data_IF_956424493427
#
_entry.id   IF_956424493427
#
_cell.length_a   1.000
_cell.length_b   1.000
_cell.length_c   1.000
_cell.angle_alpha   90.00
_cell.angle_beta   90.00
_cell.angle_gamma   90.00
#
_symmetry.space_group_name_H-M   'P 1'
#
loop_
_entity.id
_entity.type
_entity.pdbx_description
1 polymer ?
#
# COMPACT_ATOMS: atom_id res chain seq x y z
N UNK A 1 29.44 8.18 -20.32
CA UNK A 1 29.97 7.06 -19.13
C UNK A 1 29.24 5.82 -20.17
N UNK A 2 29.96 4.54 -19.55
CA UNK A 2 29.32 3.13 -20.26
C UNK A 2 29.21 1.99 -18.88
N UNK A 3 28.00 1.74 -18.85
CA UNK A 3 27.62 1.04 -18.00
C UNK A 3 27.30 -0.64 -17.79
N UNK A 4 27.81 -1.37 -17.57
CA UNK A 4 27.66 -3.00 -17.60
C UNK A 4 26.31 -3.05 -17.11
N UNK A 5 25.33 -3.21 -18.38
CA UNK A 5 23.85 -3.77 -18.00
C UNK A 5 23.29 -5.22 -17.57
N UNK A 6 23.76 -6.00 -18.96
CA UNK A 6 23.87 -7.46 -19.40
C UNK A 6 25.41 -8.33 -19.41
N UNK A 7 25.36 -8.99 -19.10
CA UNK A 7 26.49 -10.37 -19.67
C UNK A 7 25.73 -11.61 -19.93
N UNK A 8 26.21 -11.90 -20.78
CA UNK A 8 25.92 -13.38 -21.21
C UNK A 8 27.03 -14.26 -22.27
N UNK A 9 26.39 -15.89 -22.14
CA UNK A 9 27.65 -16.49 -22.97
C UNK A 9 27.83 -15.88 -24.34
N UNK A 10 27.24 -15.14 -25.18
CA UNK A 10 27.78 -14.25 -25.99
C UNK A 10 28.42 -13.16 -26.11
N UNK A 11 28.87 -12.72 -25.22
CA UNK A 11 29.14 -11.18 -24.66
C UNK A 11 28.26 -10.35 -23.64
N UNK A 12 28.77 -9.08 -24.01
CA UNK A 12 28.46 -8.09 -22.70
C UNK A 12 27.49 -6.67 -23.58
N UNK A 13 26.58 -6.41 -22.75
CA UNK A 13 26.13 -5.31 -23.35
C UNK A 13 25.69 -4.16 -22.58
N UNK A 14 25.95 -2.85 -22.95
CA UNK A 14 26.32 -1.69 -22.01
C UNK A 14 25.03 -0.69 -22.55
N UNK A 15 25.34 0.12 -21.29
CA UNK A 15 24.48 1.47 -21.77
C UNK A 15 25.38 2.80 -21.81
N UNK A 16 25.27 3.03 -23.09
CA UNK A 16 25.98 4.62 -23.29
C UNK A 16 25.44 5.69 -22.97
N UNK A 17 25.75 6.42 -21.47
CA UNK A 17 24.69 7.67 -21.54
C UNK A 17 24.52 8.72 -22.47
N UNK A 18 25.61 8.94 -23.19
CA UNK A 18 25.96 10.37 -24.22
C UNK A 18 25.55 9.81 -24.96
N UNK A 19 25.36 9.09 -26.48
CA UNK A 19 24.72 8.02 -27.38
C UNK A 19 23.52 7.73 -27.12
N UNK A 20 22.62 7.90 -25.56
CA UNK A 20 21.94 7.00 -25.24
C UNK A 20 21.41 5.78 -26.02
N UNK A 21 22.27 5.13 -25.92
CA UNK A 21 22.26 3.66 -27.16
C UNK A 21 22.48 2.31 -25.90
N UNK A 22 22.15 0.91 -26.57
CA UNK A 22 23.02 -0.33 -26.55
C UNK A 22 24.20 -0.39 -26.90
N UNK A 23 25.71 -1.06 -26.38
CA UNK A 23 26.48 -0.67 -26.79
C UNK A 23 27.10 -2.51 -26.72
N UNK A 24 27.13 -3.84 -27.39
CA UNK A 24 27.30 -4.88 -27.35
C UNK A 24 28.64 -5.19 -27.62
N UNK A 25 29.47 -5.62 -26.79
CA UNK A 25 31.05 -6.40 -27.13
C UNK A 25 31.04 -7.81 -27.14
N UNK A 26 31.19 -8.41 -28.03
CA UNK A 26 31.42 -9.76 -27.97
C UNK A 26 32.19 -10.56 -27.17
N UNK A 27 32.08 -12.27 -26.34
CA UNK A 27 32.87 -12.76 -25.47
C UNK A 27 33.93 -12.60 -26.17
N UNK A 28 35.39 -12.96 -25.40
CA UNK A 28 36.85 -12.75 -25.66
C UNK A 28 37.50 -11.21 -26.73
N UNK A 29 36.37 -10.63 -26.56
CA UNK A 29 36.40 -8.87 -26.71
C UNK A 29 36.74 -7.94 -25.88
N UNK A 30 37.97 -7.32 -25.70
CA UNK A 30 38.16 -6.25 -24.44
C UNK A 30 37.32 -4.81 -25.03
N UNK A 31 36.43 -4.11 -24.45
CA UNK A 31 35.34 -3.11 -24.80
C UNK A 31 37.10 -2.17 -24.66
N UNK A 32 36.67 -1.33 -26.30
CA UNK A 32 38.07 -0.22 -26.36
C UNK A 32 37.51 0.98 -25.59
N UNK A 33 36.77 1.02 -24.55
CA UNK A 33 36.15 2.43 -23.43
C UNK A 33 35.97 1.67 -22.27
N UNK A 34 36.34 3.07 -21.20
CA UNK A 34 36.69 2.63 -19.93
C UNK A 34 34.85 2.63 -19.76
N UNK A 35 34.82 1.27 -18.98
CA UNK A 35 33.34 1.09 -18.06
C UNK A 35 33.66 1.68 -16.97
N UNK A 36 32.27 1.83 -16.79
CA UNK A 36 32.19 2.84 -14.72
C UNK A 36 31.10 1.17 -14.59
N UNK A 37 32.02 0.85 -12.86
CA UNK A 37 31.10 0.08 -12.74
C UNK A 37 30.34 0.26 -11.68
N UNK A 38 30.57 1.60 -11.31
CA UNK A 38 29.80 2.07 -9.85
C UNK A 38 29.24 3.67 -10.15
N UNK A 39 28.25 3.58 -11.13
CA UNK A 39 28.28 4.96 -11.52
C UNK A 39 27.54 5.85 -10.18
N UNK A 40 27.74 6.82 -10.43
CA UNK A 40 26.76 7.71 -8.82
C UNK A 40 25.43 7.41 -9.21
N UNK A 41 24.43 7.35 -8.13
CA UNK A 41 23.32 7.25 -8.14
C UNK A 41 22.45 8.26 -8.41
N UNK A 42 21.69 8.58 -9.24
CA UNK A 42 20.93 9.58 -9.61
C UNK A 42 19.98 10.15 -8.26
N UNK A 43 19.75 9.03 -7.60
CA UNK A 43 18.89 9.33 -6.22
C UNK A 43 19.72 10.43 -5.36
N UNK A 44 19.11 11.28 -4.57
CA UNK A 44 19.71 12.02 -3.95
C UNK A 44 20.10 11.14 -2.27
N UNK A 45 21.00 11.54 -2.20
CA UNK A 45 21.49 10.83 -1.13
C UNK A 45 20.75 10.89 0.29
N UNK A 46 19.89 12.26 0.27
CA UNK A 46 18.59 12.79 1.12
C UNK A 46 17.38 12.09 0.05
N UNK A 47 17.03 10.82 0.21
CA UNK A 47 15.87 10.97 -0.53
C UNK A 47 14.99 11.47 0.20
N UNK A 48 14.78 13.04 -0.62
CA UNK A 48 13.87 13.72 -0.40
C UNK A 48 12.55 12.91 -0.62
N UNK A 49 11.71 12.34 0.13
CA UNK A 49 10.76 11.79 -0.23
C UNK A 49 9.60 12.84 0.13
N UNK A 50 9.80 14.06 -0.37
CA UNK A 50 9.16 15.18 -0.25
C UNK A 50 8.96 15.90 -1.89
N UNK A 51 7.80 16.24 -2.14
CA UNK A 51 7.38 17.33 -3.62
C UNK A 51 7.63 18.67 -2.71
N UNK A 52 8.41 18.89 -2.99
CA UNK A 52 8.84 20.78 -2.89
C UNK A 52 8.58 20.63 -1.28
N UNK A 53 9.41 20.13 -0.48
CA UNK A 53 9.99 20.38 0.89
C UNK A 53 8.41 19.86 1.64
N UNK A 54 7.64 19.73 0.83
CA UNK A 54 6.55 19.15 1.84
C UNK A 54 6.19 17.23 1.13
N UNK A 55 5.73 16.59 2.76
CA UNK A 55 5.81 14.94 3.05
C UNK A 55 4.72 14.45 1.79
N UNK A 56 5.38 13.28 0.83
CA UNK A 56 4.37 12.96 0.28
C UNK A 56 2.91 12.19 1.06
N UNK A 57 1.57 12.57 0.83
CA UNK A 57 0.22 12.05 1.05
C UNK A 57 -0.37 11.66 0.61
N UNK A 58 -0.85 9.79 0.10
CA UNK A 58 -2.09 9.65 -0.10
C UNK A 58 -3.13 8.76 0.76
N UNK A 59 -4.37 9.69 0.79
CA UNK A 59 -5.05 9.75 1.82
C UNK A 59 -4.46 9.79 2.81
N UNK A 60 -5.09 9.01 3.54
CA UNK A 60 -4.27 9.13 5.38
C UNK A 60 -2.73 8.82 5.24
N UNK A 61 -2.25 8.33 4.25
CA UNK A 61 -1.54 7.34 4.43
C UNK A 61 -0.06 8.51 4.42
N UNK A 62 0.80 8.97 5.07
CA UNK A 62 1.84 10.28 4.76
C UNK A 62 3.45 9.02 4.89
N UNK A 63 3.79 9.68 3.71
CA UNK A 63 5.54 8.85 3.40
C UNK A 63 6.60 10.39 3.76
N UNK A 64 7.31 10.23 5.02
CA UNK A 64 8.65 10.96 4.83
C UNK A 64 9.94 10.39 5.58
N UNK A 65 10.62 11.08 5.45
CA UNK A 65 12.22 10.19 5.89
C UNK A 65 12.42 9.52 7.25
N UNK A 66 11.08 9.41 8.33
CA UNK A 66 11.18 8.74 8.92
C UNK A 66 10.21 7.32 9.19
N UNK A 67 9.57 7.33 8.14
CA UNK A 67 9.21 6.18 7.42
C UNK A 67 7.16 6.19 6.94
N UNK A 68 6.57 5.55 6.87
CA UNK A 68 5.05 5.39 6.52
C UNK A 68 4.34 5.80 7.74
N UNK A 69 3.74 6.69 7.80
CA UNK A 69 3.00 6.76 9.17
C UNK A 69 1.29 6.63 8.13
N UNK A 70 0.39 6.09 9.23
CA UNK A 70 -0.72 6.09 8.85
C UNK A 70 -1.25 4.71 8.85
N UNK A 71 -2.33 4.23 8.97
CA UNK A 71 -3.27 2.80 8.87
C UNK A 71 -2.46 2.23 7.23
N UNK A 72 -1.88 1.39 7.22
CA UNK A 72 -2.00 1.26 5.73
C UNK A 72 -3.55 -0.21 5.71
N UNK A 73 -4.34 0.07 4.92
CA UNK A 73 -5.40 -0.96 4.56
C UNK A 73 -4.59 -2.03 4.06
N UNK A 74 -4.55 -3.07 4.44
CA UNK A 74 -3.27 -3.52 4.04
C UNK A 74 -4.76 -4.91 3.34
N UNK A 75 -4.79 -4.58 2.16
CA UNK A 75 -5.55 -5.78 1.33
C UNK A 75 -4.79 -6.69 0.61
N UNK A 76 -4.04 -7.45 1.75
CA UNK A 76 -3.68 -8.51 1.41
C UNK A 76 -3.86 -10.06 1.97
N UNK A 77 -4.68 -10.53 1.70
CA UNK A 77 -5.07 -11.63 2.41
C UNK A 77 -3.96 -12.70 3.12
N UNK A 78 -3.30 -12.68 4.41
CA UNK A 78 -2.76 -13.86 4.84
C UNK A 78 -3.20 -14.07 6.34
N UNK A 79 -4.24 -14.60 6.43
CA UNK A 79 -3.83 -15.86 7.18
C UNK A 79 -2.89 -16.29 8.30
N UNK A 80 -3.43 -16.89 9.17
CA UNK A 80 -2.32 -16.88 10.20
C UNK A 80 -1.93 -16.46 11.57
N UNK A 81 -2.69 -16.25 12.83
CA UNK A 81 -2.49 -16.25 14.00
C UNK A 81 -0.92 -15.62 14.49
N UNK A 82 -1.39 -14.16 15.34
CA UNK A 82 -0.71 -14.14 16.33
C UNK A 82 -1.76 -13.17 17.01
N UNK A 83 -2.02 -13.76 18.36
CA UNK A 83 -2.40 -12.61 19.08
C UNK A 83 -2.29 -11.77 20.24
N UNK A 84 -2.50 -10.26 19.66
CA UNK A 84 -2.12 -9.25 20.70
C UNK A 84 -3.03 -8.22 21.16
N UNK A 85 -3.91 -8.78 22.39
CA UNK A 85 -4.36 -7.54 23.34
C UNK A 85 -5.08 -6.42 22.86
N UNK A 86 -6.25 -7.05 23.05
CA UNK A 86 -7.35 -5.72 22.94
C UNK A 86 -7.59 -4.81 24.28
N UNK A 87 -6.60 -3.58 24.20
CA UNK A 87 -7.52 -2.77 25.25
C UNK A 87 -8.67 -2.22 24.92
N UNK A 88 -9.51 -2.83 25.17
CA UNK A 88 -11.00 -1.90 24.74
C UNK A 88 -11.47 -0.95 25.80
N UNK A 89 -11.37 0.53 25.22
CA UNK A 89 -11.53 1.53 25.57
C UNK A 89 -13.39 1.64 25.12
N UNK A 90 -13.95 1.67 26.30
CA UNK A 90 -15.55 1.36 26.34
C UNK A 90 -15.85 2.57 25.74
N UNK A 91 -16.12 2.61 25.25
CA UNK A 91 -16.89 4.06 24.14
C UNK A 91 -18.69 3.39 24.04
N UNK A 92 -19.28 3.71 24.78
CA UNK A 92 -20.55 3.57 25.03
C UNK A 92 -21.37 4.20 23.63
N UNK A 93 -21.13 4.20 22.79
CA UNK A 93 -21.69 4.80 20.83
C UNK A 93 -21.72 4.04 20.31
N UNK A 94 -22.08 2.90 20.16
CA UNK A 94 -22.35 1.80 19.34
C UNK A 94 -23.27 2.54 18.22
N UNK A 95 -23.98 3.66 18.61
CA UNK A 95 -24.91 4.10 18.22
C UNK A 95 -24.22 4.83 16.76
N UNK A 96 -22.98 5.65 17.15
CA UNK A 96 -22.23 6.06 15.94
C UNK A 96 -21.67 5.02 15.03
N UNK A 97 -21.35 4.32 15.13
CA UNK A 97 -20.98 2.72 14.63
C UNK A 97 -21.43 2.39 13.73
N UNK A 98 -23.14 2.38 13.91
CA UNK A 98 -23.96 1.35 13.00
C UNK A 98 -24.85 2.44 12.29
N UNK A 99 -24.53 3.43 12.87
CA UNK A 99 -24.77 4.48 11.49
C UNK A 99 -23.82 4.65 10.56
N UNK A 100 -22.88 4.23 10.32
CA UNK A 100 -21.88 3.80 9.10
C UNK A 100 -22.13 2.45 8.07
N UNK A 101 -22.79 1.71 8.66
CA UNK A 101 -22.49 0.49 8.25
C UNK A 101 -23.74 0.15 6.81
N UNK A 102 -23.48 -0.75 6.48
CA UNK A 102 -24.25 -0.84 5.39
C UNK A 102 -25.06 -1.66 5.71
N UNK A 103 -26.19 -1.81 4.77
CA UNK A 103 -27.76 -2.44 4.61
C UNK A 103 -27.31 -3.69 5.00
N UNK A 104 -26.04 -4.39 4.75
CA UNK A 104 -26.01 -6.21 4.44
C UNK A 104 -25.11 -6.32 6.19
N UNK A 105 -24.59 -5.69 6.36
CA UNK A 105 -23.78 -5.19 7.71
C UNK A 105 -24.72 -5.56 8.86
N UNK A 106 -25.66 -4.39 8.86
CA UNK A 106 -26.64 -4.26 9.83
C UNK A 106 -27.47 -5.15 9.63
N UNK A 107 -27.97 -5.49 8.76
CA UNK A 107 -28.91 -6.97 9.18
C UNK A 107 -27.58 -8.25 9.63
N UNK A 108 -26.06 -8.35 9.64
CA UNK A 108 -25.31 -9.26 9.65
C UNK A 108 -25.40 -9.24 12.03
N UNK A 109 -25.00 -7.75 11.77
CA UNK A 109 -25.38 -7.21 13.32
C UNK A 109 -26.33 -7.50 13.94
N UNK A 110 -27.71 -7.22 13.20
CA UNK A 110 -28.96 -7.62 13.84
C UNK A 110 -28.83 -9.09 14.18
N UNK A 111 -28.30 -9.75 13.52
CA UNK A 111 -28.63 -11.14 13.60
C UNK A 111 -27.99 -11.71 14.54
N UNK A 112 -26.54 -11.43 14.86
CA UNK A 112 -25.46 -11.48 16.07
C UNK A 112 -26.18 -11.01 17.03
N UNK A 113 -26.69 -10.21 16.99
CA UNK A 113 -28.15 -9.85 18.31
C UNK A 113 -28.82 -10.22 18.66
N UNK A 114 -29.57 -11.34 17.77
CA UNK A 114 -30.72 -11.91 17.75
C UNK A 114 -31.91 -10.86 17.18
N UNK A 115 -31.93 -10.24 16.80
CA UNK A 115 -32.78 -9.20 16.26
C UNK A 115 -33.37 -9.60 14.91
N UNK A 116 -34.63 -9.81 14.96
CA UNK A 116 -34.87 -10.46 13.62
C UNK A 116 -35.41 -9.16 12.60
N UNK A 117 -34.92 -8.65 11.45
CA UNK A 117 -35.51 -7.46 10.55
C UNK A 117 -35.93 -8.37 9.19
N UNK A 118 -37.42 -7.64 9.05
CA UNK A 118 -38.53 -8.39 8.27
C UNK A 118 -37.48 -8.17 6.52
N UNK A 119 -37.86 -9.68 5.51
CA UNK A 119 -37.50 -9.03 4.49
C UNK A 119 -37.70 -7.84 3.97
N UNK A 120 -39.33 -7.36 4.23
CA UNK A 120 -39.67 -6.28 3.20
C UNK A 120 -39.34 -5.35 3.72
N UNK A 121 -38.16 -4.91 4.88
CA UNK A 121 -37.47 -3.87 4.98
C UNK A 121 -36.78 -3.71 4.81
N UNK A 122 -36.09 -2.60 3.39
CA UNK A 122 -34.96 -2.43 2.58
C UNK A 122 -34.39 -1.31 2.41
N UNK A 123 -35.09 -0.05 3.68
CA UNK A 123 -34.17 1.04 3.94
C UNK A 123 -33.38 1.34 4.76
N UNK A 124 -32.25 1.86 4.70
CA UNK A 124 -30.97 1.69 6.10
C UNK A 124 -31.52 2.49 7.39
N UNK A 125 -32.44 3.39 7.12
CA UNK A 125 -32.92 4.30 8.34
C UNK A 125 -33.78 3.27 9.24
N UNK A 126 -34.73 2.23 8.16
CA UNK A 126 -35.57 1.90 9.23
C UNK A 126 -34.76 0.51 10.00
N UNK A 127 -33.80 -0.11 9.02
CA UNK A 127 -33.10 -1.07 9.80
C UNK A 127 -32.18 -0.29 11.20
N UNK A 128 -32.00 0.64 11.01
CA UNK A 128 -31.21 1.20 12.18
C UNK A 128 -32.01 1.84 13.19
N UNK A 129 -33.18 1.82 12.72
CA UNK A 129 -34.09 2.26 14.22
C UNK A 129 -34.45 0.87 14.46
N UNK A 130 -35.21 -0.19 14.00
CA UNK A 130 -35.20 -1.74 14.42
C UNK A 130 -34.16 -2.31 15.57
N UNK A 131 -32.82 -1.87 14.85
CA UNK A 131 -31.62 -2.42 15.96
C UNK A 131 -31.53 -1.43 17.19
N UNK A 132 -31.87 -0.21 17.22
CA UNK A 132 -31.86 1.02 18.30
C UNK A 132 -32.94 0.80 19.53
N UNK A 133 -34.41 0.44 19.06
CA UNK A 133 -35.44 -0.06 19.56
C UNK A 133 -35.45 -1.36 20.21
N UNK A 134 -34.42 -2.04 19.72
CA UNK A 134 -34.67 -3.84 20.31
C UNK A 134 -32.97 -3.76 21.17
N UNK A 135 -32.57 -2.68 21.56
CA UNK A 135 -31.07 -2.64 22.63
C UNK A 135 -31.85 -2.31 24.22
#
# INVERSE_FOLDING_TARGET
MRVLIRSSASGSEYWDTEEKRNVFVPKGQEPDFEVTENPESMLSKEADLYVGGLPITVGNVTIDTDGIKGERLLTTASSADDEEQDELVPSDDESVVLEEMNVKELREYAKRKGIEIPSAVRAKGEILNIIKESE
#
